data_IF_714612589765
#
_entry.id   IF_714612589765
#
_cell.length_a   1.000
_cell.length_b   1.000
_cell.length_c   1.000
_cell.angle_alpha   90.00
_cell.angle_beta   90.00
_cell.angle_gamma   90.00
#
_symmetry.space_group_name_H-M   'P 1'
#
loop_
_entity.id
_entity.type
_entity.pdbx_description
1 polymer ?
#
# COMPACT_ATOMS: atom_id res chain seq x y z
N UNK A 1 -7.61 -12.71 3.99
CA UNK A 1 -8.80 -12.32 3.28
C UNK A 1 -8.90 -10.94 3.76
N UNK A 2 -8.74 -10.25 4.98
CA UNK A 2 -9.41 -8.77 5.59
C UNK A 2 -8.50 -7.62 4.24
N UNK A 3 -7.85 -7.32 3.67
CA UNK A 3 -7.29 -6.67 2.35
C UNK A 3 -7.73 -7.11 0.97
N UNK A 4 -8.26 -8.14 0.83
CA UNK A 4 -8.91 -7.70 -0.32
C UNK A 4 -10.54 -7.76 -0.41
N UNK A 5 -10.75 -7.66 1.08
CA UNK A 5 -12.31 -7.52 1.27
C UNK A 5 -12.18 -5.68 1.56
N UNK A 6 -10.98 -5.35 2.56
CA UNK A 6 -11.24 -3.16 2.29
C UNK A 6 -10.85 -2.85 0.84
N UNK A 7 -9.91 -3.50 0.15
CA UNK A 7 -9.76 -2.70 -0.98
C UNK A 7 -10.99 -3.03 -2.04
N UNK A 8 -12.12 -4.15 -1.77
CA UNK A 8 -12.75 -4.25 -2.80
C UNK A 8 -13.89 -3.29 -2.46
N UNK A 9 -14.24 -3.03 -0.97
CA UNK A 9 -15.19 -2.20 -0.30
C UNK A 9 -14.62 -0.94 -1.07
N UNK A 10 -13.34 -0.47 -0.38
CA UNK A 10 -12.84 1.23 -1.22
C UNK A 10 -13.71 1.17 -2.37
N UNK A 11 -13.24 0.38 -3.71
CA UNK A 11 -13.24 0.31 -4.65
C UNK A 11 -14.81 0.48 -4.74
N UNK A 12 -15.49 -0.33 -4.41
CA UNK A 12 -17.28 0.45 -4.69
C UNK A 12 -17.37 1.13 -4.12
N UNK A 13 -17.12 2.07 -2.73
CA UNK A 13 -17.20 3.16 -2.25
C UNK A 13 -17.30 4.33 -3.36
N UNK A 14 -18.97 4.97 -3.55
CA UNK A 14 -19.37 6.06 -4.34
C UNK A 14 -18.79 5.85 -5.42
N UNK A 15 -18.70 4.44 -6.26
CA UNK A 15 -18.53 4.10 -7.83
C UNK A 15 -19.62 4.75 -8.69
N UNK A 16 -20.74 5.31 -8.35
CA UNK A 16 -21.38 6.07 -9.29
C UNK A 16 -20.77 7.40 -9.36
N UNK A 17 -20.28 8.32 -8.12
CA UNK A 17 -19.39 9.46 -8.47
C UNK A 17 -18.21 9.73 -9.32
N UNK A 18 -17.52 8.58 -9.28
CA UNK A 18 -16.42 8.11 -9.74
C UNK A 18 -16.67 7.60 -11.19
N UNK A 19 -18.01 6.79 -11.82
CA UNK A 19 -18.12 7.01 -13.01
C UNK A 19 -18.44 8.21 -13.90
N UNK A 20 -19.23 9.19 -12.73
CA UNK A 20 -19.58 10.47 -13.68
C UNK A 20 -18.57 11.42 -14.06
N UNK A 21 -17.51 11.41 -13.18
CA UNK A 21 -16.50 12.00 -13.23
C UNK A 21 -15.06 11.41 -14.18
N UNK A 22 -15.34 9.79 -14.74
CA UNK A 22 -14.35 9.32 -15.19
C UNK A 22 -13.22 9.06 -14.68
N UNK A 23 -13.14 9.47 -13.18
CA UNK A 23 -12.01 8.66 -12.68
C UNK A 23 -12.05 7.01 -12.16
N UNK A 24 -12.62 6.51 -12.88
CA UNK A 24 -12.37 4.86 -12.28
C UNK A 24 -11.94 3.91 -12.75
N UNK A 25 -10.96 3.14 -12.18
CA UNK A 25 -9.77 2.16 -12.86
C UNK A 25 -11.14 0.87 -13.37
N UNK A 26 -10.67 1.81 -15.23
CA UNK A 26 -11.27 0.06 -16.02
C UNK A 26 -12.65 0.46 -16.10
N UNK A 27 -12.94 -0.47 -17.10
CA UNK A 27 -14.44 0.32 -17.53
C UNK A 27 -15.96 -0.42 -16.46
N UNK A 28 -15.79 -0.70 -15.39
CA UNK A 28 -16.73 -1.18 -14.55
C UNK A 28 -15.96 -1.23 -13.33
N UNK A 29 -14.81 -0.28 -12.47
CA UNK A 29 -14.26 -0.52 -11.29
C UNK A 29 -13.82 -2.08 -11.32
N UNK A 30 -13.42 -2.41 -12.71
CA UNK A 30 -12.50 -3.95 -12.60
C UNK A 30 -10.72 -3.50 -11.94
N UNK A 31 -10.75 -3.98 -11.37
CA UNK A 31 -8.84 -4.46 -11.21
C UNK A 31 -8.45 -4.96 -12.56
N UNK A 32 -7.55 -4.52 -12.93
CA UNK A 32 -7.16 -5.12 -14.05
C UNK A 32 -6.18 -6.74 -13.49
N UNK A 33 -6.49 -7.92 -13.86
CA UNK A 33 -5.41 -8.58 -12.77
C UNK A 33 -4.06 -8.38 -12.49
N UNK A 34 -3.60 -7.92 -13.45
CA UNK A 34 -2.06 -7.01 -13.53
C UNK A 34 -2.16 -6.19 -11.97
N UNK A 35 -3.22 -5.56 -11.83
CA UNK A 35 -3.10 -4.54 -10.33
C UNK A 35 -2.93 -5.21 -9.20
N UNK A 36 -3.80 -6.62 -9.10
CA UNK A 36 -4.11 -7.56 -8.33
C UNK A 36 -2.52 -8.50 -8.16
N UNK A 37 -1.93 -8.76 -9.09
CA UNK A 37 -0.53 -8.77 -9.12
C UNK A 37 0.36 -7.89 -8.94
N UNK A 38 0.34 -6.83 -8.86
CA UNK A 38 1.51 -5.48 -8.78
C UNK A 38 1.34 -5.48 -6.98
N UNK A 39 0.11 -5.58 -6.61
CA UNK A 39 -0.32 -5.16 -5.33
C UNK A 39 0.21 -6.80 -4.29
N UNK A 40 -0.16 -7.84 -5.01
CA UNK A 40 0.25 -9.16 -4.08
C UNK A 40 1.19 -9.56 -4.18
N UNK A 41 1.97 -9.34 -5.55
CA UNK A 41 3.47 -9.72 -5.63
C UNK A 41 4.85 -9.56 -4.81
N UNK A 42 4.64 -8.40 -4.29
CA UNK A 42 5.74 -7.79 -2.77
C UNK A 42 5.15 -8.76 -1.88
N UNK A 43 4.03 -9.32 -0.72
CA UNK A 43 3.65 -9.82 0.12
C UNK A 43 3.99 -11.74 -0.41
N UNK A 44 3.94 -11.45 -1.45
CA UNK A 44 3.98 -13.16 -1.56
C UNK A 44 5.28 -13.80 -1.81
N UNK A 45 6.14 -12.92 -2.81
CA UNK A 45 8.07 -12.76 -2.59
C UNK A 45 8.17 -12.65 -0.93
N UNK A 46 7.84 -12.09 -0.06
CA UNK A 46 8.41 -12.36 1.13
C UNK A 46 8.25 -13.53 1.84
N UNK A 47 6.65 -13.69 1.68
CA UNK A 47 5.75 -15.09 2.03
C UNK A 47 6.70 -16.65 1.62
N UNK A 48 7.18 -16.51 0.17
CA UNK A 48 8.13 -17.45 -0.15
C UNK A 48 9.77 -17.39 0.40
N UNK A 49 10.16 -16.46 0.75
CA UNK A 49 10.92 -16.19 1.75
C UNK A 49 11.18 -16.81 3.17
N UNK A 50 10.50 -15.87 3.57
CA UNK A 50 9.55 -17.07 4.93
C UNK A 50 9.58 -18.81 4.57
N UNK A 51 8.93 -19.33 3.80
CA UNK A 51 8.45 -20.73 3.33
C UNK A 51 10.34 -20.97 3.65
N UNK A 52 11.04 -20.35 2.67
CA UNK A 52 12.28 -20.54 2.05
C UNK A 52 12.85 -20.99 3.46
N UNK A 53 13.09 -20.14 4.05
CA UNK A 53 13.92 -19.87 5.53
C UNK A 53 13.56 -21.16 6.54
N UNK A 54 12.15 -21.44 6.31
CA UNK A 54 11.78 -22.58 7.61
C UNK A 54 11.90 -23.33 6.96
N UNK A 55 11.87 -23.67 5.52
CA UNK A 55 12.58 -25.38 4.84
C UNK A 55 13.72 -25.70 5.03
N UNK A 56 14.33 -24.64 4.66
CA UNK A 56 16.04 -25.20 4.98
C UNK A 56 17.14 -24.62 5.99
N UNK A 57 16.09 -24.71 7.22
CA UNK A 57 16.84 -24.76 8.84
C UNK A 57 17.44 -23.00 8.96
N UNK A 58 16.58 -22.29 8.72
CA UNK A 58 17.06 -21.05 8.70
C UNK A 58 15.99 -20.09 10.02
N UNK A 59 15.00 -21.07 10.43
CA UNK A 59 13.51 -20.60 10.80
C UNK A 59 13.65 -18.90 11.92
N UNK A 60 14.62 -18.72 12.28
CA UNK A 60 15.02 -17.70 13.22
C UNK A 60 14.75 -16.05 12.48
N UNK A 61 14.40 -16.10 11.26
CA UNK A 61 13.65 -15.02 10.88
C UNK A 61 12.23 -14.53 10.50
N UNK A 62 11.62 -15.56 11.04
CA UNK A 62 10.21 -15.85 11.08
C UNK A 62 9.38 -14.49 11.12
N UNK A 63 9.68 -13.78 12.66
CA UNK A 63 8.98 -13.01 13.27
C UNK A 63 9.71 -11.40 12.05
N UNK A 64 11.10 -11.38 11.60
CA UNK A 64 11.35 -10.20 10.93
C UNK A 64 10.77 -10.44 9.50
N UNK A 65 10.27 -11.34 8.53
CA UNK A 65 9.42 -11.59 7.79
C UNK A 65 8.76 -11.60 7.75
N UNK A 66 7.64 -11.46 9.05
CA UNK A 66 6.32 -11.58 9.16
C UNK A 66 6.30 -9.86 9.15
N UNK A 67 7.06 -8.98 10.03
CA UNK A 67 6.90 -7.84 9.99
C UNK A 67 6.88 -6.93 8.39
N UNK A 68 8.30 -7.24 8.03
CA UNK A 68 8.09 -7.34 6.58
C UNK A 68 6.83 -7.79 5.64
N UNK A 69 5.88 -8.62 6.07
CA UNK A 69 5.01 -8.89 5.25
C UNK A 69 4.09 -7.93 5.82
N UNK A 70 3.53 -7.85 7.01
CA UNK A 70 2.25 -6.41 7.35
C UNK A 70 2.89 -5.44 6.43
N UNK A 71 4.38 -5.04 6.49
CA UNK A 71 4.88 -3.49 6.06
C UNK A 71 4.24 -3.18 4.69
N UNK A 72 4.22 -4.71 3.67
CA UNK A 72 4.48 -4.37 2.87
C UNK A 72 2.79 -4.50 1.84
N UNK A 73 1.96 -5.18 2.96
CA UNK A 73 0.36 -5.41 2.56
C UNK A 73 -0.29 -3.66 2.96
N UNK A 74 0.47 -3.14 4.68
CA UNK A 74 -0.06 -1.68 4.94
C UNK A 74 0.36 -0.80 3.70
N UNK A 75 1.41 -0.69 2.93
CA UNK A 75 2.15 0.50 1.88
C UNK A 75 0.46 0.18 0.53
N UNK A 76 0.40 -1.13 0.06
CA UNK A 76 -0.64 -1.46 -0.53
C UNK A 76 -1.95 -1.48 -0.29
N UNK A 77 -2.31 -1.37 1.12
CA UNK A 77 -3.47 -0.73 1.63
C UNK A 77 -3.55 0.54 1.84
N UNK A 78 -2.58 1.15 2.15
CA UNK A 78 -2.98 2.78 2.28
C UNK A 78 -2.44 3.19 0.90
N UNK A 79 -2.10 2.88 -0.11
CA UNK A 79 -1.76 3.23 -1.47
C UNK A 79 -3.63 3.43 -2.26
N UNK A 80 -4.16 2.36 -2.28
CA UNK A 80 -5.07 1.61 -2.64
C UNK A 80 -6.34 2.70 -1.93
N UNK A 81 -6.60 3.09 -0.89
CA UNK A 81 -7.25 3.76 -0.16
C UNK A 81 -7.43 5.08 -0.46
N UNK A 82 -5.81 5.49 -0.46
CA UNK A 82 -5.47 6.99 -0.84
C UNK A 82 -5.98 7.22 -2.09
N UNK A 83 -5.69 6.40 -2.95
CA UNK A 83 -6.63 6.74 -4.20
C UNK A 83 -7.79 6.93 -4.71
N UNK A 84 -8.26 5.70 -3.97
CA UNK A 84 -9.98 5.40 -4.14
C UNK A 84 -11.09 6.09 -3.52
N UNK A 85 -10.17 6.88 -2.09
CA UNK A 85 -10.81 8.00 -1.39
C UNK A 85 -10.65 9.17 -1.66
N UNK A 86 -9.33 9.30 -1.94
CA UNK A 86 -8.95 10.90 -2.39
C UNK A 86 -9.39 11.36 -3.55
N UNK A 87 -9.79 10.92 -4.36
CA UNK A 87 -10.08 10.96 -5.56
C UNK A 87 -11.17 11.79 -5.47
N UNK A 88 -11.83 11.81 -4.44
CA UNK A 88 -13.57 12.40 -4.61
C UNK A 88 -12.85 13.64 -3.75
N UNK A 89 -12.11 13.99 -3.48
CA UNK A 89 -11.60 15.58 -2.72
C UNK A 89 -11.52 16.21 -4.27
N UNK A 90 -12.13 17.62 -3.74
CA UNK A 90 -12.18 18.70 -4.43
C UNK A 90 -11.03 19.69 -5.23
N UNK A 91 -9.71 19.21 -3.54
CA UNK A 91 -8.22 19.60 -3.70
C UNK A 91 -7.53 18.88 -3.88
N UNK A 92 -6.78 18.52 -4.91
CA UNK A 92 -5.52 17.96 -5.48
C UNK A 92 -4.46 18.68 -5.17
N UNK A 93 -3.02 18.08 -4.75
CA UNK A 93 -1.79 18.87 -5.47
C UNK A 93 -0.78 17.61 -6.21
N UNK A 94 0.21 17.84 -6.38
CA UNK A 94 1.32 16.89 -7.17
C UNK A 94 1.88 16.96 -6.01
N UNK A 95 2.79 16.06 -5.82
CA UNK A 95 3.61 15.56 -4.45
C UNK A 95 4.66 16.40 -4.86
N UNK A 96 5.46 16.79 -5.92
CA UNK A 96 6.70 16.88 -6.03
C UNK A 96 6.90 18.39 -6.65
N UNK A 97 5.71 19.19 -6.68
CA UNK A 97 5.58 20.69 -7.24
C UNK A 97 4.65 21.38 -6.00
N UNK A 98 3.73 20.85 -4.98
CA UNK A 98 2.57 21.07 -4.44
C UNK A 98 2.14 22.41 -5.24
N UNK A 99 1.78 22.14 -6.47
CA UNK A 99 0.73 22.99 -6.99
C UNK A 99 -0.35 22.40 -7.29
N UNK A 100 -1.51 22.77 -7.63
CA UNK A 100 -2.80 22.02 -7.75
C UNK A 100 -2.79 21.43 -9.08
N UNK A 101 -3.42 19.83 -9.19
CA UNK A 101 -3.55 18.75 -10.15
C UNK A 101 -4.92 18.76 -10.28
N UNK A 102 -5.11 18.15 -11.33
CA UNK A 102 -6.54 17.09 -11.57
C UNK A 102 -6.50 15.87 -10.39
N UNK A 103 -7.68 16.10 -9.94
CA UNK A 103 -7.93 14.51 -9.42
C UNK A 103 -7.50 13.36 -10.33
N UNK A 104 -6.68 11.87 -9.75
CA UNK A 104 -6.60 11.21 -10.60
C UNK A 104 -5.59 10.78 -11.12
N UNK A 105 -4.95 11.82 -11.39
CA UNK A 105 -3.15 11.98 -11.69
C UNK A 105 -2.29 11.54 -11.06
N UNK A 106 -1.26 10.61 -11.30
CA UNK A 106 -0.32 10.26 -10.84
C UNK A 106 0.77 11.27 -9.91
N UNK A 107 0.91 10.31 -8.58
CA UNK A 107 1.51 11.60 -7.77
C UNK A 107 0.23 12.99 -7.14
N UNK A 108 -0.70 12.83 -7.42
CA UNK A 108 -1.76 13.42 -6.84
C UNK A 108 -2.13 13.70 -5.59
N UNK A 109 -1.77 13.98 -4.77
CA UNK A 109 -2.11 13.95 -2.93
C UNK A 109 -3.38 14.71 -2.57
N UNK A 110 -4.05 14.22 -2.00
CA UNK A 110 -5.59 15.10 -1.33
C UNK A 110 -5.31 15.32 0.32
N UNK A 111 -6.35 15.54 0.65
CA UNK A 111 -6.57 16.03 2.17
C UNK A 111 -7.05 14.43 2.84
N UNK A 112 -8.14 14.52 2.23
CA UNK A 112 -8.83 12.93 2.54
C UNK A 112 -7.78 11.69 1.63
N UNK A 113 -7.09 11.65 0.74
CA UNK A 113 -6.44 10.43 0.43
C UNK A 113 -5.28 10.34 2.02
N UNK A 114 -4.68 11.26 2.21
CA UNK A 114 -3.90 11.07 3.25
C UNK A 114 -4.61 10.90 4.43
N UNK A 115 -5.62 11.25 4.50
CA UNK A 115 -6.41 11.19 6.71
C UNK A 115 -6.82 9.88 6.38
N UNK A 116 -7.41 9.15 4.92
CA UNK A 116 -7.86 7.82 4.91
C UNK A 116 -6.56 6.43 5.47
N UNK A 117 -6.04 6.77 4.37
CA UNK A 117 -4.85 6.06 4.16
C UNK A 117 -3.49 6.21 5.60
N UNK A 118 -3.61 7.08 5.83
CA UNK A 118 -3.13 6.73 7.57
C UNK A 118 -3.65 6.13 8.25
N UNK A 119 -5.12 6.43 8.63
CA UNK A 119 -6.91 5.26 9.39
C UNK A 119 -6.40 3.98 9.18
N UNK A 120 -6.05 3.75 7.46
CA UNK A 120 -6.44 2.25 7.19
C UNK A 120 -4.99 1.59 7.23
N UNK A 121 -3.54 2.25 7.23
CA UNK A 121 -2.36 2.16 7.59
C UNK A 121 -2.17 1.41 9.44
N UNK A 122 -2.83 2.17 10.00
CA UNK A 122 -2.89 1.83 11.43
C UNK A 122 -3.57 0.99 11.63
N UNK A 123 -5.10 0.88 11.10
CA UNK A 123 -5.85 -0.56 11.50
C UNK A 123 -5.70 -2.02 10.76
N UNK A 124 -4.70 -1.45 9.66
CA UNK A 124 -4.26 -2.74 8.97
C UNK A 124 -3.18 -3.28 9.64
N UNK A 125 -2.19 -2.47 10.39
CA UNK A 125 -1.29 -3.06 10.54
C UNK A 125 -1.33 -3.31 12.48
N UNK A 126 -2.47 -2.94 13.17
CA UNK A 126 -2.69 -3.56 14.10
C UNK A 126 -3.45 -5.06 13.86
N UNK A 127 -4.13 -5.28 13.01
CA UNK A 127 -4.65 -6.21 12.55
C UNK A 127 -4.20 -7.23 12.22
N UNK A 128 -3.14 -7.03 11.10
CA UNK A 128 -2.10 -7.79 11.03
C UNK A 128 -1.16 -8.28 11.62
N UNK A 129 -0.80 -7.23 12.62
CA UNK A 129 -0.08 -8.12 13.81
C UNK A 129 -0.66 -8.38 15.16
N UNK A 130 -1.87 -8.24 15.30
CA UNK A 130 -2.37 -9.49 16.24
C UNK A 130 -2.86 -10.63 15.67
N UNK A 131 -2.87 -10.71 14.35
CA UNK A 131 -2.97 -11.93 13.46
C UNK A 131 -2.09 -13.05 13.51
N UNK A 132 -0.57 -12.17 13.61
CA UNK A 132 0.20 -13.08 13.61
C UNK A 132 1.10 -12.92 14.65
N UNK A 133 1.17 -12.60 15.33
CA UNK A 133 1.74 -12.25 16.43
C UNK A 133 0.88 -12.60 17.65
N UNK A 134 -0.05 -12.53 18.06
CA UNK A 134 -1.02 -12.79 18.94
C UNK A 134 -0.99 -11.94 20.25
N UNK A 135 -0.41 -10.65 19.75
CA UNK A 135 -0.60 -9.80 20.96
C UNK A 135 -0.25 -8.53 20.43
N UNK A 136 -1.04 -7.57 21.37
CA UNK A 136 -0.74 -5.60 21.01
C UNK A 136 0.86 -5.23 21.86
N UNK A 137 1.59 -5.46 20.77
CA UNK A 137 3.14 -4.37 21.40
C UNK A 137 3.39 -3.08 20.67
N UNK A 138 4.20 -2.14 21.06
CA UNK A 138 3.87 -0.99 20.43
C UNK A 138 4.89 -0.97 18.52
N UNK A 139 5.16 -2.13 18.63
CA UNK A 139 6.28 -2.92 17.70
C UNK A 139 4.90 -2.78 16.07
N UNK A 140 3.87 -2.85 16.02
CA UNK A 140 3.09 -2.72 15.24
C UNK A 140 2.94 -1.16 14.61
N UNK A 141 3.46 -0.16 15.38
CA UNK A 141 3.68 1.19 14.56
C UNK A 141 5.19 0.94 13.51
N UNK A 142 5.70 0.02 13.43
CA UNK A 142 6.84 -0.23 12.51
C UNK A 142 5.95 -0.15 11.02
N UNK A 143 4.92 -1.59 10.68
CA UNK A 143 4.29 -1.72 9.97
C UNK A 143 3.15 0.12 9.60
N UNK A 144 3.05 0.05 10.52
CA UNK A 144 1.80 1.25 10.38
C UNK A 144 2.80 2.63 9.57
N UNK A 145 3.83 2.99 10.14
CA UNK A 145 4.23 4.24 9.65
C UNK A 145 4.99 3.38 8.67
N UNK A 146 5.17 2.15 7.90
CA UNK A 146 5.92 1.94 6.61
C UNK A 146 4.85 1.88 5.55
N UNK A 147 3.55 1.66 5.95
CA UNK A 147 2.83 1.93 5.10
C UNK A 147 1.91 3.30 4.33
N UNK A 148 2.42 4.42 5.32
CA UNK A 148 2.02 5.88 5.29
C UNK A 148 3.18 6.07 4.63
N UNK A 149 4.62 6.30 5.11
CA UNK A 149 5.46 6.56 3.96
C UNK A 149 5.82 5.88 2.67
N UNK A 150 5.30 4.54 2.70
CA UNK A 150 5.46 3.69 1.46
C UNK A 150 4.20 4.45 0.46
N UNK A 151 3.11 4.78 1.03
CA UNK A 151 2.02 5.72 0.33
C UNK A 151 2.59 7.83 -0.41
N UNK A 152 3.28 7.69 0.12
CA UNK A 152 3.81 8.75 0.44
C UNK A 152 4.97 8.78 -0.80
N UNK A 153 5.58 7.44 -0.73
CA UNK A 153 6.92 7.37 -1.76
C UNK A 153 6.17 6.79 -3.29
N UNK A 154 5.05 5.95 -2.74
CA UNK A 154 4.18 5.49 -4.47
C UNK A 154 4.02 7.23 -5.01
N UNK A 155 3.33 8.04 -4.64
CA UNK A 155 2.98 9.16 -5.14
C UNK A 155 3.85 10.11 -5.42
N UNK A 156 5.44 9.29 -5.28
CA UNK A 156 7.09 10.27 -5.50
C UNK A 156 7.03 9.54 -6.73
N UNK A 157 6.94 8.57 -6.70
CA UNK A 157 7.42 7.30 -8.03
C UNK A 157 5.93 7.44 -9.22
N UNK A 158 5.06 7.33 -8.78
CA UNK A 158 4.01 8.08 -9.75
C UNK A 158 4.45 9.39 -10.56
N UNK A 159 4.90 10.31 -9.65
CA UNK A 159 5.15 12.00 -10.74
C UNK A 159 6.00 11.61 -11.11
N UNK A 160 6.97 10.89 -10.94
CA UNK A 160 8.52 10.89 -11.33
C UNK A 160 8.73 9.73 -12.38
N UNK A 161 8.59 8.73 -12.24
CA UNK A 161 8.18 7.42 -13.21
C UNK A 161 7.31 6.95 -13.96
N UNK A 162 6.18 7.43 -13.68
CA UNK A 162 5.28 6.61 -14.06
C UNK A 162 4.34 7.60 -15.07
N UNK A 163 4.56 8.77 -14.66
CA UNK A 163 3.53 9.45 -15.49
C UNK A 163 4.86 10.37 -16.58
N UNK A 164 6.48 9.71 -16.91
CA UNK A 164 6.97 9.45 -18.03
C UNK A 164 7.10 8.38 -18.84
N UNK A 165 6.18 7.33 -18.30
CA UNK A 165 5.82 5.69 -18.99
C UNK A 165 7.13 4.76 -18.36
N UNK A 166 8.15 5.29 -17.56
CA UNK A 166 8.71 4.45 -17.81
C UNK A 166 8.67 3.09 -16.53
N UNK A 167 8.02 3.05 -15.86
CA UNK A 167 7.00 2.32 -15.07
C UNK A 167 5.69 2.01 -15.41
N UNK A 168 5.29 1.23 -15.28
CA UNK A 168 3.91 0.96 -15.04
C UNK A 168 3.52 1.24 -13.57
N UNK A 169 1.95 1.53 -13.11
CA UNK A 169 1.33 1.58 -12.14
C UNK A 169 1.52 0.39 -11.15
N UNK A 170 1.38 -0.67 -12.04
CA UNK A 170 1.64 -2.40 -11.25
C UNK A 170 3.41 -2.33 -10.65
N UNK A 171 3.90 -1.88 -11.50
CA UNK A 171 6.00 -2.07 -11.02
C UNK A 171 5.93 -0.77 -10.10
N UNK A 172 5.67 0.40 -10.10
CA UNK A 172 5.30 1.39 -8.94
C UNK A 172 4.54 0.24 -7.83
N UNK A 173 3.71 0.23 -7.66
CA UNK A 173 2.84 -0.70 -6.63
C UNK A 173 4.18 -1.46 -5.86
N UNK A 174 4.31 -2.64 -6.63
CA UNK A 174 5.06 -3.60 -6.06
C UNK A 174 6.12 -3.12 -5.80
N UNK A 175 7.23 -2.26 -6.85
CA UNK A 175 8.82 -1.44 -6.11
C UNK A 175 8.30 -0.55 -4.53
N UNK A 176 7.19 -0.18 -4.64
CA UNK A 176 6.88 0.80 -3.16
C UNK A 176 6.35 -0.35 -2.16
N UNK A 177 5.60 -1.21 -2.23
CA UNK A 177 5.71 -2.62 -1.54
C UNK A 177 6.48 -3.31 -0.45
N UNK A 178 7.33 -3.33 -2.11
CA UNK A 178 8.49 -4.28 -1.68
C UNK A 178 9.47 -3.36 -0.72
N UNK A 179 9.72 -2.04 -0.99
CA UNK A 179 10.57 -1.36 0.05
C UNK A 179 10.41 -0.84 1.27
N UNK A 180 8.59 -1.04 1.18
CA UNK A 180 8.07 -0.82 2.70
C UNK A 180 8.19 -2.16 3.78
N UNK A 181 8.14 -3.36 2.59
CA UNK A 181 8.68 -4.53 3.48
C UNK A 181 9.94 -4.93 3.74
N UNK A 182 11.38 -4.23 2.93
CA UNK A 182 12.21 -4.10 3.45
C UNK A 182 12.80 -2.73 4.17
N UNK A 183 12.20 -2.00 4.39
CA UNK A 183 12.33 -1.00 5.41
C UNK A 183 11.57 -1.86 6.93
N UNK A 184 10.20 -2.12 7.19
CA UNK A 184 10.13 -3.03 8.25
C UNK A 184 10.82 -3.83 8.94
N UNK A 185 11.28 -4.74 7.60
CA UNK A 185 12.27 -5.78 8.02
C UNK A 185 13.58 -5.40 8.84
N UNK A 186 14.23 -4.19 8.44
CA UNK A 186 15.09 -3.67 8.91
C UNK A 186 15.01 -3.04 10.26
N UNK A 187 13.90 -1.99 10.09
CA UNK A 187 13.73 -1.48 11.23
C UNK A 187 13.08 -2.34 12.67
N UNK A 188 12.37 -3.66 12.52
CA UNK A 188 12.56 -4.70 12.92
C UNK A 188 13.38 -5.34 13.75
N UNK A 189 14.44 -5.47 12.84
CA UNK A 189 15.52 -5.90 13.34
C UNK A 189 16.59 -5.19 14.33
N UNK A 190 16.17 -3.78 14.16
CA UNK A 190 17.25 -2.97 14.98
C UNK A 190 16.13 -2.52 16.16
N UNK A 191 15.22 -3.15 16.73
CA UNK A 191 14.58 -2.67 18.15
C UNK A 191 13.83 -3.67 18.36
N UNK A 192 13.68 -4.63 17.96
CA UNK A 192 13.43 -6.18 17.90
C UNK A 192 14.84 -7.30 19.19
#
# INVERSE_FOLDING_TARGET
MVFPAIAFAATLMDISKKEEKGLQEGKKGERSALNILGVGLAPAVISLANFADSAFGGGDASDLLACAFISAVAVSVADTISSEIGVLDGKVWMITTMKRTEPGINGGISRLGLASSTVMSFAYALIGWILIFGEIDALFLIPAVCGIIGNLLDSIVGAVLENKGIISKYGNNFITALAGGIVGYLLYFLIS
#
